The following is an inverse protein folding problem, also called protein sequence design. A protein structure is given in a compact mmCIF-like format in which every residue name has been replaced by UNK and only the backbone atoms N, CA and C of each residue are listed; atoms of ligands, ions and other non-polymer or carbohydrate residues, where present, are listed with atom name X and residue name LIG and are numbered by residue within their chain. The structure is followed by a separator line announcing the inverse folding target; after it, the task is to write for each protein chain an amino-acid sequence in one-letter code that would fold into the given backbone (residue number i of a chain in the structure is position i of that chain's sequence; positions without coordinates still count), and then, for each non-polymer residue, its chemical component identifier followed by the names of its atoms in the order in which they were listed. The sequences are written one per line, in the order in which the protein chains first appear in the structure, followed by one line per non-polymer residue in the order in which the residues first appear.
data_IF_239148515649
#
_entry.id   IF_239148515649
#
_cell.length_a   1.000
_cell.length_b   1.000
_cell.length_c   1.000
_cell.angle_alpha   90.00
_cell.angle_beta   90.00
_cell.angle_gamma   90.00
#
_symmetry.space_group_name_H-M   'P 1'
#
loop_
_entity.id
_entity.type
_entity.pdbx_description
1 polymer ?
#
# COMPACT_ATOMS: atom_id res chain seq x y z
N UNK A 1 -11.02 19.22 11.38
CA UNK A 1 -11.94 18.79 11.34
C UNK A 1 -11.38 17.34 10.17
N UNK A 2 -11.15 16.21 10.61
CA UNK A 2 -10.80 15.06 9.77
C UNK A 2 -11.34 15.00 8.02
N UNK A 3 -9.89 14.97 7.49
CA UNK A 3 -10.08 14.76 5.73
C UNK A 3 -10.00 13.38 5.37
N UNK A 4 -9.77 12.65 4.61
CA UNK A 4 -8.99 11.61 4.30
C UNK A 4 -9.89 11.98 2.07
N UNK A 5 -8.78 12.57 1.60
CA UNK A 5 -8.69 11.95 0.38
C UNK A 5 -8.11 11.04 -0.44
N UNK A 6 -8.43 10.45 -1.19
CA UNK A 6 -7.64 9.51 -1.96
C UNK A 6 -8.27 8.57 -2.82
N UNK A 7 -8.08 7.73 -4.03
CA UNK A 7 -8.18 6.74 -4.63
C UNK A 7 -7.25 4.87 -4.23
N UNK A 8 -7.95 4.34 -4.98
CA UNK A 8 -7.15 3.04 -4.95
C UNK A 8 -7.99 1.91 -6.04
N UNK A 9 -7.58 0.98 -5.95
CA UNK A 9 -8.03 -0.24 -7.04
C UNK A 9 -9.15 -0.83 -7.17
N UNK A 10 -10.17 0.33 -6.34
CA UNK A 10 -12.05 0.17 -6.45
C UNK A 10 -12.11 1.11 -7.36
N UNK A 11 -11.52 2.21 -7.34
CA UNK A 11 -11.88 3.35 -7.78
C UNK A 11 -11.13 4.00 -9.30
N UNK A 12 -9.89 3.21 -9.04
CA UNK A 12 -8.59 4.20 -10.04
C UNK A 12 -8.63 2.73 -10.58
N UNK A 13 -8.40 2.81 -12.20
CA UNK A 13 -7.60 2.01 -13.37
C UNK A 13 -5.99 2.29 -12.91
N UNK A 14 -5.24 1.46 -13.29
CA UNK A 14 -3.63 1.30 -13.29
C UNK A 14 -3.27 2.38 -13.52
N UNK A 15 -3.53 3.06 -14.59
CA UNK A 15 -2.60 3.66 -15.52
C UNK A 15 -2.84 5.49 -14.89
N UNK A 16 -4.38 5.51 -13.68
CA UNK A 16 -4.43 6.66 -13.36
C UNK A 16 -3.72 6.47 -12.05
N UNK A 17 -4.16 5.42 -10.99
CA UNK A 17 -2.99 5.43 -9.92
C UNK A 17 -1.21 5.58 -10.15
N UNK A 18 -0.95 4.95 -10.92
CA UNK A 18 0.66 5.28 -11.55
C UNK A 18 1.29 6.87 -11.32
N UNK A 19 -0.01 7.71 -12.36
CA UNK A 19 -0.05 9.19 -12.19
C UNK A 19 0.24 9.63 -10.73
N UNK A 20 -0.25 9.12 -9.62
CA UNK A 20 -0.74 9.93 -8.75
C UNK A 20 -0.09 9.26 -7.33
N UNK A 21 1.07 8.58 -7.64
CA UNK A 21 1.91 7.78 -7.06
C UNK A 21 3.25 9.18 -6.01
N UNK A 22 3.07 9.21 -5.07
CA UNK A 22 4.24 10.35 -4.36
C UNK A 22 5.59 9.23 -4.24
N UNK A 23 6.41 9.37 -5.22
CA UNK A 23 8.04 9.16 -4.91
C UNK A 23 8.51 9.20 -3.80
N UNK A 24 9.36 8.30 -3.13
CA UNK A 24 10.22 8.24 -1.44
C UNK A 24 10.41 9.65 -1.22
N UNK A 25 11.39 9.96 -2.80
CA UNK A 25 12.63 10.99 -2.60
C UNK A 25 11.66 12.80 -2.53
N UNK A 26 10.63 12.67 -2.72
CA UNK A 26 9.70 13.54 -3.45
C UNK A 26 8.70 13.91 -1.88
N UNK A 27 8.58 13.04 -1.35
CA UNK A 27 7.10 12.94 -0.25
C UNK A 27 7.32 13.99 0.85
N UNK A 28 8.50 14.38 1.16
CA UNK A 28 9.12 15.34 2.62
C UNK A 28 8.44 16.43 1.70
N UNK A 29 9.02 17.32 0.92
CA UNK A 29 8.66 18.58 0.27
C UNK A 29 6.97 18.17 0.23
N UNK A 30 6.41 17.16 -0.30
CA UNK A 30 5.02 17.01 -0.65
C UNK A 30 4.25 17.09 0.80
N UNK A 31 4.39 16.61 1.47
CA UNK A 31 4.17 16.77 3.07
C UNK A 31 4.04 18.19 3.61
N UNK A 32 5.29 18.86 3.27
CA UNK A 32 5.64 20.25 3.88
C UNK A 32 4.86 21.26 2.79
N UNK A 33 5.09 20.97 1.44
CA UNK A 33 3.33 21.64 0.54
C UNK A 33 2.32 21.49 1.22
N UNK A 34 1.56 20.58 1.56
CA UNK A 34 0.19 20.07 1.85
C UNK A 34 0.21 21.16 3.55
N UNK A 35 1.17 21.31 4.22
CA UNK A 35 0.63 21.62 5.28
C UNK A 35 0.72 23.80 5.29
N UNK A 36 1.67 23.89 4.18
CA UNK A 36 1.84 25.08 3.55
C UNK A 36 -0.01 25.72 3.16
N UNK A 37 -0.93 24.90 2.70
CA UNK A 37 -2.06 25.84 2.34
C UNK A 37 -2.75 25.92 3.93
N UNK A 38 -3.51 27.14 4.20
CA UNK A 38 -3.83 27.90 5.54
C UNK A 38 -4.94 26.55 5.76
N UNK A 39 -5.34 26.06 5.05
CA UNK A 39 -6.78 25.29 5.41
C UNK A 39 -6.40 23.82 5.89
N UNK A 40 -4.68 23.49 6.36
CA UNK A 40 -4.41 22.23 6.48
C UNK A 40 -3.11 22.88 7.61
N UNK A 41 -3.74 22.04 8.65
CA UNK A 41 -3.11 21.76 10.49
C UNK A 41 -2.03 20.85 10.08
N UNK A 42 -2.65 19.87 9.88
CA UNK A 42 -1.76 18.08 9.88
C UNK A 42 -1.97 17.03 8.77
N UNK A 43 -0.90 16.63 8.54
CA UNK A 43 -1.21 15.75 7.19
C UNK A 43 0.02 14.49 7.17
N UNK A 44 -0.67 13.57 6.40
CA UNK A 44 0.36 12.31 6.19
C UNK A 44 -0.43 11.67 4.73
N UNK A 45 0.71 10.92 4.32
CA UNK A 45 0.53 10.44 2.77
C UNK A 45 0.73 8.78 3.08
N UNK A 46 -0.25 8.36 2.52
CA UNK A 46 0.22 6.90 1.74
C UNK A 46 0.05 6.41 0.41
N UNK A 47 0.88 6.22 0.44
CA UNK A 47 1.37 5.99 -1.37
C UNK A 47 1.50 4.63 -1.33
N UNK A 48 0.69 3.99 -2.21
CA UNK A 48 1.25 2.23 -2.20
C UNK A 48 0.97 1.96 -3.84
N UNK A 49 1.49 0.97 -4.02
CA UNK A 49 0.99 0.62 -5.48
C UNK A 49 -0.88 0.18 -5.59
N UNK A 50 -1.56 0.25 -4.64
CA UNK A 50 -2.96 0.12 -4.54
C UNK A 50 -3.81 1.01 -4.03
N UNK A 51 -3.41 2.52 -3.83
CA UNK A 51 -4.05 3.72 -3.13
C UNK A 51 -3.00 4.76 -2.81
N UNK A 52 -3.44 6.17 -3.49
CA UNK A 52 -3.13 6.63 -2.69
C UNK A 52 -3.67 7.38 -1.86
N UNK A 53 -3.77 8.13 -0.70
CA UNK A 53 -4.77 8.73 0.14
C UNK A 53 -3.60 9.45 0.96
N UNK A 54 -4.25 10.70 0.79
CA UNK A 54 -4.13 12.37 2.02
C UNK A 54 -4.96 12.21 2.82
N UNK A 55 -4.50 12.08 4.27
CA UNK A 55 -4.70 12.14 5.36
C UNK A 55 -4.91 13.55 6.04
N UNK A 56 -5.60 13.98 6.79
CA UNK A 56 -5.42 15.80 6.86
C UNK A 56 -6.38 16.15 8.02
N UNK A 57 -5.84 16.90 8.90
CA UNK A 57 -6.87 17.69 10.03
C UNK A 57 -6.91 19.30 8.92
N UNK A 58 -7.91 19.61 8.77
CA UNK A 58 -8.73 20.95 8.08
C UNK A 58 -8.95 21.50 9.21
N UNK A 59 -8.81 23.03 9.33
CA UNK A 59 -9.37 24.08 9.56
C UNK A 59 -11.53 24.30 9.36
N UNK A 60 -11.19 24.44 8.32
CA UNK A 60 -12.32 24.07 7.15
C UNK A 60 -12.27 23.18 6.29
N UNK A 61 -13.57 22.82 6.12
CA UNK A 61 -13.50 21.80 5.17
C UNK A 61 -13.31 21.82 3.08
N UNK A 62 -12.27 21.63 2.95
CA UNK A 62 -12.12 22.05 1.85
C UNK A 62 -11.46 20.99 0.74
N UNK A 63 -12.79 20.06 0.39
CA UNK A 63 -11.95 18.90 -0.56
C UNK A 63 -11.41 19.56 -2.12
N UNK A 64 -12.27 20.27 -2.13
CA UNK A 64 -12.11 21.12 -3.61
C UNK A 64 -10.66 21.68 -4.00
N UNK A 65 -10.15 22.19 -2.97
CA UNK A 65 -8.85 23.05 -2.57
C UNK A 65 -7.66 21.63 -2.80
N UNK A 66 -7.76 20.63 -2.09
CA UNK A 66 -7.32 19.53 -1.31
C UNK A 66 -7.07 18.35 -3.20
N UNK A 67 -8.53 18.56 -3.70
CA UNK A 67 -8.01 18.02 -4.98
C UNK A 67 -7.52 18.92 -6.12
N UNK A 68 -7.56 20.10 -6.31
CA UNK A 68 -6.72 21.11 -6.71
C UNK A 68 -5.00 21.35 -6.75
N UNK A 69 -4.90 20.96 -5.14
CA UNK A 69 -3.84 20.74 -5.10
C UNK A 69 -3.22 20.23 -5.79
N UNK A 70 -3.92 18.66 -5.05
CA UNK A 70 -3.03 17.30 -5.69
C UNK A 70 -3.19 16.87 -7.41
N UNK A 71 -3.94 17.57 -8.28
CA UNK A 71 -3.38 17.48 -9.67
C UNK A 71 -2.59 18.62 -10.27
N UNK A 72 -2.24 19.55 -9.60
CA UNK A 72 -1.08 20.73 -9.93
C UNK A 72 0.08 19.99 -9.55
N UNK A 73 0.22 19.06 -8.01
CA UNK A 73 0.87 18.11 -7.62
C UNK A 73 1.80 17.48 -8.76
N UNK A 74 0.97 16.69 -9.14
CA UNK A 74 0.75 16.13 -10.35
C UNK A 74 0.98 16.43 -11.68
N UNK A 75 1.05 17.80 -12.14
CA UNK A 75 0.79 17.99 -13.39
C UNK A 75 -0.68 17.90 -14.18
N UNK A 76 -1.60 16.91 -13.72
CA UNK A 76 -2.47 16.65 -13.79
C UNK A 76 -3.59 17.75 -14.33
N UNK A 77 -4.73 17.98 -15.31
CA UNK A 77 -6.08 18.16 -15.18
C UNK A 77 -7.02 17.44 -14.50
N UNK A 78 -7.66 18.15 -13.16
CA UNK A 78 -8.71 17.61 -11.99
C UNK A 78 -9.61 17.19 -13.10
N UNK A 79 -10.07 17.19 -13.88
CA UNK A 79 -10.87 16.74 -14.59
C UNK A 79 -10.62 15.03 -14.89
N UNK A 80 -9.51 14.76 -15.06
CA UNK A 80 -9.28 13.22 -15.70
C UNK A 80 -9.30 12.70 -14.18
N UNK A 81 -9.11 13.13 -12.98
CA UNK A 81 -8.94 12.48 -11.72
C UNK A 81 -10.05 12.27 -11.00
N UNK A 82 -10.81 13.68 -10.83
CA UNK A 82 -11.91 13.98 -10.30
C UNK A 82 -12.66 12.90 -10.11
N UNK A 83 -13.15 12.19 -10.80
CA UNK A 83 -14.20 10.72 -10.91
C UNK A 83 -13.22 10.07 -9.95
N UNK A 84 -12.35 9.92 -10.08
CA UNK A 84 -11.38 8.48 -9.61
C UNK A 84 -11.32 8.65 -8.05
N UNK A 85 -11.82 9.93 -7.81
CA UNK A 85 -11.44 10.34 -6.06
C UNK A 85 -12.30 9.71 -5.57
N UNK A 86 -11.82 9.22 -4.14
CA UNK A 86 -13.31 9.19 -3.10
C UNK A 86 -12.46 10.31 -1.89
N UNK A 87 -13.37 11.13 -0.95
CA UNK A 87 -13.26 11.86 0.33
C UNK A 87 -14.66 11.02 1.03
N UNK A 88 -13.41 11.28 2.43
CA UNK A 88 -14.13 10.84 3.54
C UNK A 88 -13.87 11.76 4.87
N UNK A 89 -15.10 12.14 5.59
CA UNK A 89 -14.84 13.04 6.33
C UNK A 89 -15.18 12.31 7.96
N UNK A 90 -14.34 13.17 8.87
CA UNK A 90 -14.75 12.65 10.40
C UNK A 90 -14.92 11.12 10.29
N UNK A 91 -15.82 10.67 11.33
CA UNK A 91 -16.57 9.42 11.32
C UNK A 91 -15.83 8.43 10.38
N UNK A 92 -16.19 9.08 8.89
CA UNK A 92 -15.80 7.90 7.81
C UNK A 92 -14.64 7.55 7.86
N UNK A 93 -13.75 8.87 7.96
CA UNK A 93 -12.16 8.92 7.44
C UNK A 93 -11.19 8.13 8.39
N UNK A 94 -11.61 8.14 9.76
CA UNK A 94 -11.54 7.34 10.98
C UNK A 94 -11.95 5.73 10.53
N UNK A 95 -13.16 5.14 10.63
CA UNK A 95 -13.42 4.13 10.16
C UNK A 95 -12.58 3.51 8.19
N UNK A 96 -12.66 4.33 7.62
CA UNK A 96 -11.83 4.06 6.31
C UNK A 96 -10.08 3.51 6.40
N UNK A 97 -9.51 4.63 7.12
CA UNK A 97 -8.55 4.82 7.88
C UNK A 97 -8.18 2.79 8.86
N UNK A 98 -9.31 2.75 9.79
CA UNK A 98 -8.89 1.77 10.21
C UNK A 98 -8.94 0.34 8.79
N UNK A 99 -10.36 0.28 8.31
CA UNK A 99 -10.31 -0.69 7.60
C UNK A 99 -8.85 -0.98 6.73
N UNK A 100 -8.25 -0.13 5.91
CA UNK A 100 -6.98 -0.12 4.92
C UNK A 100 -5.84 -0.38 6.45
N UNK A 101 -6.02 -0.19 7.63
CA UNK A 101 -4.82 -0.70 8.09
C UNK A 101 -5.55 -2.32 9.01
N UNK A 102 -6.15 -2.55 8.62
CA UNK A 102 -6.82 -3.57 9.10
C UNK A 102 -6.90 -4.78 7.75
N UNK A 103 -6.28 -4.07 6.77
CA UNK A 103 -6.26 -5.20 5.59
C UNK A 103 -7.60 -5.17 5.32
N UNK A 104 -8.87 -4.72 5.59
CA UNK A 104 -10.19 -5.23 5.06
C UNK A 104 -10.28 -4.29 3.85
N UNK A 105 -9.54 -3.27 3.45
CA UNK A 105 -10.01 -2.30 2.40
C UNK A 105 -8.62 -2.76 1.65
N UNK A 106 -8.13 -3.77 0.94
CA UNK A 106 -7.00 -4.16 0.28
C UNK A 106 -7.38 -5.17 -0.84
N UNK A 107 -6.65 -5.38 -2.37
CA UNK A 107 -7.06 -5.98 -2.74
C UNK A 107 -6.81 -7.44 -2.23
N UNK A 108 -5.64 -7.68 -1.65
CA UNK A 108 -6.14 -9.16 -0.88
C UNK A 108 -6.36 -9.14 0.59
N UNK A 109 -7.78 -9.45 0.78
CA UNK A 109 -7.79 -9.49 2.40
C UNK A 109 -7.14 -9.68 3.30
N UNK A 110 -6.61 -9.24 4.26
CA UNK A 110 -6.00 -9.31 5.08
C UNK A 110 -4.71 -9.21 5.62
N UNK A 111 -4.14 -8.88 3.71
CA UNK A 111 -2.72 -8.52 3.93
C UNK A 111 -1.93 -7.52 5.01
N UNK A 112 -0.86 -8.80 5.41
CA UNK A 112 -0.22 -7.91 6.59
C UNK A 112 0.48 -6.75 6.17
N UNK A 113 1.26 -6.36 4.86
CA UNK A 113 2.04 -5.03 4.43
C UNK A 113 1.26 -3.93 5.02
N UNK A 114 0.44 -3.69 4.41
CA UNK A 114 -0.22 -2.34 4.56
C UNK A 114 -0.56 -1.77 6.11
N UNK A 115 -0.35 -2.45 7.01
CA UNK A 115 -0.52 -1.86 8.26
C UNK A 115 1.26 -1.22 8.13
N UNK A 116 2.32 -2.38 7.96
CA UNK A 116 3.65 -1.81 7.87
C UNK A 116 4.08 -0.26 6.76
N UNK A 117 3.09 -0.17 5.78
CA UNK A 117 3.14 0.67 4.84
C UNK A 117 2.39 2.39 5.91
N UNK A 118 1.14 1.80 6.54
CA UNK A 118 0.82 2.62 7.41
C UNK A 118 1.86 3.61 7.95
N UNK A 119 2.40 2.26 9.10
CA UNK A 119 3.31 2.82 9.87
C UNK A 119 4.33 3.50 9.41
N UNK A 120 5.18 3.16 7.86
CA UNK A 120 6.05 3.71 7.06
C UNK A 120 5.66 5.85 6.81
N UNK A 121 4.05 5.41 6.40
CA UNK A 121 3.83 6.63 6.21
C UNK A 121 3.27 7.47 7.22
N UNK A 122 3.27 7.26 8.20
CA UNK A 122 3.33 7.87 9.71
C UNK A 122 4.70 7.73 10.04
N UNK A 123 5.34 7.54 10.13
CA UNK A 123 7.08 8.10 10.25
C UNK A 123 7.30 8.80 9.41
N UNK A 124 7.11 9.09 7.97
CA UNK A 124 7.79 9.89 7.20
C UNK A 124 6.95 11.76 7.68
N UNK A 125 5.29 11.43 8.02
CA UNK A 125 4.97 12.54 8.28
C UNK A 125 5.48 13.23 9.46
N UNK A 126 5.86 12.54 10.35
CA UNK A 126 6.60 12.37 11.88
C UNK A 126 7.44 13.71 11.20
N UNK A 127 8.60 12.64 10.50
CA UNK A 127 10.19 13.36 10.28
C UNK A 127 10.03 14.87 9.44
N UNK A 128 8.60 14.61 8.67
CA UNK A 128 8.61 15.64 7.70
C UNK A 128 8.10 17.12 8.79
N UNK A 129 8.09 16.98 9.91
CA UNK A 129 7.25 17.62 11.08
C UNK A 129 5.67 18.10 10.70
N UNK A 130 4.73 17.19 9.83
CA UNK A 130 3.64 17.44 8.88
C UNK A 130 2.30 17.14 10.22
N UNK A 131 2.73 15.45 11.19
CA UNK A 131 1.88 15.48 11.59
C UNK A 131 2.32 16.14 13.27
N UNK A 132 0.72 16.71 14.05
CA UNK A 132 0.46 16.92 14.99
C UNK A 132 -0.62 15.78 15.65
N UNK A 133 -0.89 16.27 16.74
CA UNK A 133 -1.19 16.12 18.10
C UNK A 133 -2.72 15.21 17.61
N UNK A 134 -3.34 15.66 16.90
CA UNK A 134 -4.52 14.90 16.19
C UNK A 134 -4.73 13.52 15.63
N UNK A 135 -4.30 13.78 14.62
CA UNK A 135 -3.44 12.39 13.24
C UNK A 135 -2.82 11.92 13.85
N UNK A 136 -1.41 12.14 14.66
CA UNK A 136 -0.13 11.43 15.40
C UNK A 136 -1.01 10.19 16.49
N UNK A 137 -2.59 10.78 17.11
CA UNK A 137 -2.94 9.75 17.85
C UNK A 137 -3.74 8.88 17.38
N UNK A 138 -4.43 9.39 16.25
CA UNK A 138 -5.65 8.54 14.93
C UNK A 138 -4.76 7.64 14.60
N UNK A 139 -3.23 7.77 13.69
CA UNK A 139 -2.72 6.86 13.88
C UNK A 139 -2.08 5.59 14.77
N UNK A 140 -1.98 5.96 15.91
CA UNK A 140 -1.47 5.40 17.15
C UNK A 140 -2.84 4.28 17.32
N UNK A 141 -3.58 4.90 17.38
CA UNK A 141 -4.81 4.28 17.51
C UNK A 141 -5.53 3.32 16.88
N UNK A 142 -5.54 3.36 15.29
CA UNK A 142 -5.32 2.39 14.40
C UNK A 142 -4.42 1.61 14.46
N UNK A 143 -3.19 2.10 14.94
CA UNK A 143 -2.61 0.79 14.94
C UNK A 143 -2.48 -0.06 16.03
N UNK A 144 -3.45 -0.38 16.65
CA UNK A 144 -3.77 -0.54 18.18
C UNK A 144 -5.04 -1.63 17.54
N UNK A 145 -5.72 -0.81 17.07
CA UNK A 145 -7.09 -1.28 16.13
C UNK A 145 -6.72 -2.69 15.21
N UNK A 146 -5.94 -2.62 14.53
CA UNK A 146 -5.56 -3.09 13.77
C UNK A 146 -4.62 -4.37 14.12
N UNK A 147 -3.44 -4.11 15.21
CA UNK A 147 -3.51 -5.07 16.22
C UNK A 147 -4.26 -6.14 16.80
N UNK A 148 -5.48 -5.46 17.45
CA UNK A 148 -6.78 -6.36 18.10
C UNK A 148 -6.95 -6.90 17.06
N UNK A 149 -7.62 -6.99 15.89
CA UNK A 149 -8.26 -7.35 14.91
C UNK A 149 -7.70 -8.83 14.58
N UNK A 150 -6.24 -8.52 14.02
CA UNK A 150 -5.51 -9.38 13.62
C UNK A 150 -5.27 -10.65 14.63
N UNK A 151 -5.31 -9.87 15.61
CA UNK A 151 -5.14 -11.31 17.33
C UNK A 151 -6.42 -11.89 17.40
N UNK A 152 -7.83 -10.95 17.09
CA UNK A 152 -8.40 -11.50 18.06
C UNK A 152 -9.78 -12.16 16.82
N UNK A 153 -9.37 -12.17 15.29
CA UNK A 153 -10.18 -12.46 14.07
C UNK A 153 -9.13 -13.36 13.44
N UNK A 154 -10.16 -14.15 12.66
CA UNK A 154 -9.20 -15.01 11.32
C UNK A 154 -8.66 -14.15 10.18
N UNK A 155 -8.48 -12.92 10.47
CA UNK A 155 -7.68 -12.20 8.99
C UNK A 155 -6.43 -11.80 9.39
N UNK A 156 -5.88 -12.45 10.25
CA UNK A 156 -4.34 -12.63 10.68
C UNK A 156 -4.20 -13.97 10.31
N UNK A 157 -5.03 -14.82 10.29
CA UNK A 157 -5.16 -16.65 10.01
C UNK A 157 -4.72 -17.11 8.93
N UNK A 158 -4.46 -16.27 7.99
CA UNK A 158 -4.19 -16.74 6.37
C UNK A 158 -3.96 -15.75 5.52
N UNK A 159 -3.10 -14.87 5.58
CA UNK A 159 -3.04 -13.75 4.76
C UNK A 159 -2.87 -14.61 2.99
N UNK A 160 -4.04 -14.60 2.44
CA UNK A 160 -4.15 -14.89 1.10
C UNK A 160 -2.82 -13.03 0.48
N UNK A 161 -1.97 -13.44 0.04
CA UNK A 161 -1.37 -12.49 -0.04
C UNK A 161 -0.97 -12.23 -2.41
N UNK A 162 -0.69 -11.13 -2.44
CA UNK A 162 -0.73 -11.22 -3.97
C UNK A 162 0.14 -11.93 -4.67
N UNK A 163 0.89 -12.53 -4.04
CA UNK A 163 1.68 -13.90 -4.03
C UNK A 163 1.68 -14.93 -4.18
N UNK A 164 0.74 -15.34 -3.28
CA UNK A 164 -0.31 -16.31 -3.17
C UNK A 164 -1.68 -16.58 -4.17
N UNK A 165 -2.43 -15.76 -4.67
CA UNK A 165 -2.98 -15.47 -5.49
C UNK A 165 -2.72 -15.79 -7.06
N UNK A 166 -1.31 -14.79 -7.15
CA UNK A 166 -0.60 -15.33 -8.52
C UNK A 166 -0.02 -16.35 -8.66
N UNK A 167 0.20 -17.35 -7.80
CA UNK A 167 0.27 -18.57 -7.89
C UNK A 167 -0.77 -19.59 -7.94
N UNK A 168 -1.43 -19.44 -7.53
CA UNK A 168 -3.45 -19.86 -7.55
C UNK A 168 -3.65 -19.79 -8.92
N UNK A 169 -3.50 -18.44 -9.14
CA UNK A 169 -3.75 -17.75 -10.91
C UNK A 169 -2.94 -19.14 -11.73
N UNK A 170 -1.76 -19.17 -11.25
CA UNK A 170 -0.84 -20.10 -12.64
C UNK A 170 -1.39 -21.18 -12.19
N UNK A 171 -1.81 -22.09 -11.31
CA UNK A 171 -2.20 -23.08 -11.40
C UNK A 171 -3.28 -23.25 -11.84
N UNK A 172 -4.53 -22.12 -12.06
CA UNK A 172 -6.21 -22.32 -12.47
C UNK A 172 -5.37 -22.57 -14.23
N UNK A 173 -4.74 -21.45 -14.55
CA UNK A 173 -3.99 -21.44 -16.54
C UNK A 173 -3.39 -23.03 -16.66
N UNK A 174 -2.35 -23.27 -15.73
CA UNK A 174 -1.25 -24.33 -16.39
C UNK A 174 -1.08 -25.53 -15.71
N UNK A 175 -2.38 -26.06 -14.74
CA UNK A 175 -3.10 -27.07 -13.87
C UNK A 175 -1.82 -27.73 -12.56
N UNK A 176 -1.00 -28.87 -13.12
CA UNK A 176 0.01 -29.21 -12.39
C UNK A 176 1.53 -28.84 -12.93
N UNK A 177 2.25 -27.95 -11.58
CA UNK A 177 3.55 -26.82 -11.72
C UNK A 177 5.14 -27.80 -11.53
N UNK A 178 4.42 -28.88 -11.76
CA UNK A 178 5.62 -30.44 -11.58
C UNK A 178 6.47 -30.09 -12.58
N UNK A 179 5.94 -29.66 -13.74
CA UNK A 179 6.62 -29.92 -14.95
C UNK A 179 7.29 -28.86 -15.78
N UNK A 180 6.72 -27.51 -14.62
CA UNK A 180 6.84 -26.28 -15.19
C UNK A 180 8.17 -25.08 -14.28
N UNK A 181 8.54 -24.76 -15.47
CA UNK A 181 9.89 -23.76 -14.50
C UNK A 181 9.01 -21.93 -14.19
N UNK A 182 9.56 -21.41 -13.15
CA UNK A 182 9.26 -20.38 -12.64
C UNK A 182 10.50 -19.32 -12.35
N UNK A 183 10.40 -18.44 -13.14
CA UNK A 183 11.23 -17.58 -13.21
C UNK A 183 11.05 -15.82 -12.50
N UNK A 184 11.57 -16.11 -11.03
CA UNK A 184 11.10 -14.78 -10.22
C UNK A 184 12.51 -13.59 -10.42
N UNK A 185 11.77 -12.31 -10.34
CA UNK A 185 12.65 -10.97 -10.92
C UNK A 185 12.62 -10.02 -9.73
N UNK A 186 13.85 -9.60 -8.85
CA UNK A 186 13.91 -9.27 -7.68
C UNK A 186 13.86 -10.35 -6.39
N UNK A 187 14.39 -9.17 -5.23
CA UNK A 187 14.52 -10.34 -4.20
C UNK A 187 13.75 -9.47 -3.05
N UNK A 188 12.61 -8.82 -3.32
CA UNK A 188 11.67 -8.47 -1.94
C UNK A 188 10.84 -9.09 -1.59
N UNK A 189 9.73 -8.99 -0.08
CA UNK A 189 9.22 -9.73 -0.06
C UNK A 189 8.09 -10.54 -0.73
N UNK A 190 7.41 -10.11 -1.67
CA UNK A 190 6.63 -10.55 -2.37
C UNK A 190 7.52 -11.84 -3.34
N UNK A 191 8.47 -11.74 -3.58
CA UNK A 191 9.15 -12.67 -4.42
C UNK A 191 9.63 -13.99 -3.74
N UNK A 192 10.01 -13.57 -2.19
CA UNK A 192 10.52 -14.74 -1.49
C UNK A 192 8.82 -15.26 -0.65
N UNK A 193 7.65 -14.41 -1.12
CA UNK A 193 6.09 -15.17 -0.48
C UNK A 193 5.53 -16.35 -2.14
N UNK A 194 6.39 -15.44 -2.87
CA UNK A 194 6.12 -16.11 -4.62
C UNK A 194 7.00 -17.59 -4.27
N UNK A 195 8.21 -17.45 -4.34
CA UNK A 195 8.94 -18.70 -3.92
C UNK A 195 8.44 -19.67 -3.05
N UNK A 196 7.85 -19.08 -2.26
CA UNK A 196 7.52 -20.19 -1.25
C UNK A 196 6.13 -20.91 -1.20
N UNK A 197 5.32 -19.95 -1.97
CA UNK A 197 3.65 -20.93 -2.37
C UNK A 197 4.56 -21.59 -3.57
N UNK A 198 5.32 -21.13 -4.36
CA UNK A 198 5.44 -22.08 -5.82
C UNK A 198 6.16 -23.15 -5.23
N UNK A 199 7.00 -23.86 -4.03
CA UNK A 199 7.81 -24.29 -3.95
C UNK A 199 6.41 -25.14 -3.14
N UNK A 200 5.37 -25.02 -2.29
CA UNK A 200 4.11 -25.78 -1.56
C UNK A 200 3.47 -26.05 -2.60
N UNK A 201 3.13 -25.28 -3.86
CA UNK A 201 2.83 -25.96 -5.03
C UNK A 201 2.99 -26.96 -5.52
N UNK A 202 4.66 -27.26 -5.17
CA UNK A 202 5.51 -28.45 -6.24
C UNK A 202 5.39 -28.29 -7.70
N UNK A 203 6.52 -26.78 -7.77
CA UNK A 203 7.12 -26.40 -8.96
C UNK A 203 7.91 -27.23 -8.99
N UNK A 204 8.49 -27.38 -10.56
CA UNK A 204 9.20 -28.60 -10.93
C UNK A 204 11.02 -27.99 -10.95
N UNK A 205 10.87 -26.52 -11.59
CA UNK A 205 11.70 -25.37 -11.43
C UNK A 205 11.81 -24.23 -10.93
N UNK A 206 12.68 -23.37 -10.09
CA UNK A 206 12.18 -22.13 -9.27
C UNK A 206 14.29 -21.67 -10.26
N UNK A 207 13.45 -20.44 -10.94
CA UNK A 207 14.66 -19.49 -10.97
C UNK A 207 14.53 -17.99 -11.15
N UNK A 208 15.71 -17.55 -10.00
CA UNK A 208 15.27 -16.25 -9.17
C UNK A 208 16.69 -15.43 -9.47
N UNK A 209 16.29 -14.66 -10.13
CA UNK A 209 16.98 -13.14 -11.06
C UNK A 209 17.02 -12.08 -10.22
N UNK A 210 18.10 -11.53 -9.92
CA UNK A 210 18.52 -10.35 -9.03
C UNK A 210 19.67 -9.56 -8.87
N UNK A 211 19.34 -8.47 -9.12
CA UNK A 211 20.75 -7.25 -9.41
C UNK A 211 22.03 -7.67 -8.24
N UNK A 212 21.52 -8.15 -7.18
CA UNK A 212 22.74 -8.91 -6.11
C UNK A 212 22.43 -10.08 -6.11
N UNK A 213 23.44 -11.17 -6.73
CA UNK A 213 23.37 -12.16 -6.13
C UNK A 213 22.90 -12.77 -5.37
N UNK A 214 23.64 -12.08 -3.90
CA UNK A 214 23.88 -13.22 -2.70
C UNK A 214 22.51 -13.14 -2.33
N UNK A 215 21.23 -12.00 -2.69
CA UNK A 215 19.63 -11.92 -2.31
C UNK A 215 19.22 -13.05 -2.96
N UNK A 216 19.31 -13.13 -4.60
CA UNK A 216 18.97 -14.54 -5.05
C UNK A 216 19.53 -15.63 -4.47
N UNK A 217 20.48 -16.05 -4.32
CA UNK A 217 20.84 -17.09 -3.84
C UNK A 217 20.15 -17.56 -2.30
N UNK A 218 19.76 -16.43 -1.44
CA UNK A 218 19.38 -16.70 -0.18
C UNK A 218 18.19 -17.22 -0.36
N UNK A 219 16.57 -16.64 -1.76
CA UNK A 219 15.50 -17.53 -2.00
C UNK A 219 15.54 -18.52 -2.57
N UNK A 220 16.75 -18.26 -3.07
CA UNK A 220 17.05 -19.62 -4.48
C UNK A 220 17.06 -20.98 -3.36
N UNK A 221 18.03 -21.03 -2.63
CA UNK A 221 18.64 -22.02 -1.17
C UNK A 221 17.45 -22.02 -0.46
N UNK A 222 16.21 -21.43 0.07
CA UNK A 222 15.00 -22.02 0.26
C UNK A 222 14.20 -23.39 -0.43
N UNK A 223 14.51 -23.90 -1.78
CA UNK A 223 14.35 -25.05 -2.55
C UNK A 223 15.55 -25.40 -3.32
N UNK A 224 14.95 -26.14 -3.81
CA UNK A 224 16.06 -26.72 -5.51
C UNK A 224 16.01 -25.54 -6.44
N UNK A 225 16.04 -24.36 -6.02
CA UNK A 225 15.95 -23.19 -6.60
C UNK A 225 17.54 -22.86 -7.73
N UNK A 226 17.44 -21.80 -8.73
CA UNK A 226 18.92 -21.64 -9.19
C UNK A 226 18.76 -20.06 -9.03
N UNK A 227 20.10 -19.46 -9.28
CA UNK A 227 20.34 -18.28 -9.15
C UNK A 227 20.79 -17.31 -10.09
N UNK A 228 20.45 -16.50 -10.63
CA UNK A 228 21.04 -15.67 -11.42
C UNK A 228 21.02 -14.37 -11.59
#
# INVERSE_FOLDING_TARGET
MLLTLGLNHNTAPIDIREKLVFAPEQLNDSLQALTNLSSIEEAAILSTCNRTEIYCDVATLQTDELIAWLASHHRLDEKNIREYLYSHTEQQSIKHMSRVACGLDSMVLGEPQILGQMKTAYQRAAEAGTLGKYLGRLFQHTFQVAKKVRTDTAIGSSPVSIAFAGVKLAQQIFGQLKNQTALLIGAGETIELSAQHLKEQGIGRLIVANRTLEKAHAIASQGNGYAI
#
